data_IF_484345860240
#
_entry.id   IF_484345860240
#
_cell.length_a   1.000
_cell.length_b   1.000
_cell.length_c   1.000
_cell.angle_alpha   90.00
_cell.angle_beta   90.00
_cell.angle_gamma   90.00
#
_symmetry.space_group_name_H-M   'P 1'
#
loop_
_entity.id
_entity.type
_entity.pdbx_description
1 polymer ?
#
# COMPACT_ATOMS: atom_id res chain seq x y z
N UNK A 1 -4.20 50.28 31.09
CA UNK A 1 -3.82 49.12 29.97
C UNK A 1 -3.50 47.57 30.39
N UNK A 2 -4.31 46.83 30.14
CA UNK A 2 -3.38 45.51 30.87
C UNK A 2 -2.89 44.59 29.68
N UNK A 3 -1.43 44.48 30.08
CA UNK A 3 -0.53 43.61 29.39
C UNK A 3 -0.84 41.94 29.63
N UNK A 4 -1.40 41.31 28.55
CA UNK A 4 -1.36 40.11 28.52
C UNK A 4 -0.06 39.49 28.19
N UNK A 5 0.34 38.06 29.16
CA UNK A 5 1.42 37.47 28.59
C UNK A 5 1.18 36.85 27.41
N UNK A 6 2.21 36.90 26.83
CA UNK A 6 2.00 36.27 25.05
C UNK A 6 2.56 34.77 25.31
N UNK A 7 0.69 33.93 25.12
CA UNK A 7 1.36 32.30 25.42
C UNK A 7 2.10 31.65 24.52
N UNK A 8 3.06 31.01 25.59
CA UNK A 8 3.71 30.29 24.43
C UNK A 8 3.02 29.82 23.48
N UNK A 9 3.55 29.59 22.07
CA UNK A 9 3.23 28.65 20.67
C UNK A 9 3.88 27.65 21.24
N UNK A 10 2.58 26.77 21.55
CA UNK A 10 3.34 25.18 21.20
C UNK A 10 2.87 25.03 19.66
N UNK A 11 4.32 25.16 19.27
CA UNK A 11 5.13 24.44 18.06
C UNK A 11 5.12 22.83 18.33
N UNK A 12 4.13 21.88 18.48
CA UNK A 12 3.87 20.93 18.94
C UNK A 12 4.35 19.90 17.50
N UNK A 13 5.17 20.69 16.85
CA UNK A 13 6.18 19.47 15.40
C UNK A 13 6.88 18.53 16.13
N UNK A 14 6.19 17.39 16.41
CA UNK A 14 6.87 16.32 16.91
C UNK A 14 8.07 15.79 15.55
N UNK A 15 8.87 16.73 15.52
CA UNK A 15 9.95 16.68 14.34
C UNK A 15 10.45 15.06 15.16
N UNK A 16 9.76 14.29 14.97
CA UNK A 16 10.39 12.78 15.12
C UNK A 16 11.59 12.76 14.20
N UNK A 17 12.69 12.46 14.43
CA UNK A 17 13.86 11.83 14.04
C UNK A 17 13.82 10.83 13.25
N UNK A 18 13.96 10.63 11.54
CA UNK A 18 13.93 9.28 11.19
C UNK A 18 14.62 8.29 11.88
N UNK A 19 13.73 7.43 12.23
CA UNK A 19 14.56 6.43 13.04
C UNK A 19 13.72 5.40 12.26
N UNK A 20 14.89 3.96 11.94
CA UNK A 20 14.34 2.80 11.14
C UNK A 20 13.53 1.69 12.29
N UNK A 21 12.54 1.80 11.65
CA UNK A 21 11.53 1.18 12.83
C UNK A 21 11.70 -0.24 12.27
N UNK A 22 11.75 -1.70 13.12
CA UNK A 22 11.42 -2.72 12.52
C UNK A 22 9.40 -2.81 12.92
N UNK A 23 9.14 -2.96 11.61
CA UNK A 23 7.77 -3.43 12.09
C UNK A 23 7.42 -4.63 11.84
N UNK A 24 6.53 -4.80 12.79
CA UNK A 24 6.22 -6.25 12.97
C UNK A 24 4.81 -6.26 11.87
N UNK A 25 5.01 -7.04 10.68
CA UNK A 25 3.77 -6.92 9.75
C UNK A 25 2.93 -7.96 9.92
N UNK A 26 1.28 -7.94 10.77
CA UNK A 26 0.82 -9.13 11.12
C UNK A 26 -0.17 -8.79 9.65
N UNK A 27 -0.58 -9.79 9.55
CA UNK A 27 -1.57 -10.47 8.60
C UNK A 27 -2.75 -10.58 9.91
N UNK A 28 -3.55 -9.97 9.52
CA UNK A 28 -4.92 -10.18 10.11
C UNK A 28 -5.96 -11.32 9.94
N UNK A 29 -6.72 -11.98 10.42
CA UNK A 29 -7.44 -12.91 10.01
C UNK A 29 -8.29 -12.71 8.90
N UNK A 30 -8.33 -13.26 7.92
CA UNK A 30 -9.44 -13.06 6.92
C UNK A 30 -10.96 -12.76 7.79
N UNK A 31 -11.45 -12.02 7.47
CA UNK A 31 -13.16 -11.78 7.83
C UNK A 31 -14.46 -12.04 6.74
N UNK A 32 -15.67 -12.52 6.65
CA UNK A 32 -15.86 -12.72 5.88
C UNK A 32 -17.60 -12.30 6.26
N UNK A 33 -18.31 -11.90 5.91
CA UNK A 33 -19.84 -11.25 6.17
C UNK A 33 -20.48 -11.52 4.33
N UNK A 34 -21.52 -12.03 4.84
CA UNK A 34 -22.67 -12.77 3.83
C UNK A 34 -23.39 -11.20 3.79
N UNK A 35 -23.80 -11.18 2.48
CA UNK A 35 -24.56 -9.90 2.27
C UNK A 35 -25.90 -10.68 2.46
N UNK A 36 -27.19 -9.45 1.92
CA UNK A 36 -28.60 -10.08 1.95
C UNK A 36 -29.05 -10.71 0.54
N UNK A 37 -27.98 -9.82 -0.17
CA UNK A 37 -28.04 -10.44 -1.75
C UNK A 37 -27.68 -11.94 -1.90
N UNK A 38 -26.86 -12.47 -0.60
CA UNK A 38 -26.29 -13.60 -1.20
C UNK A 38 -24.49 -13.48 -1.43
N UNK A 39 -24.29 -12.02 -2.06
CA UNK A 39 -22.75 -11.88 -1.86
C UNK A 39 -22.36 -12.44 -0.35
N UNK A 40 -20.64 -12.40 -0.51
CA UNK A 40 -19.85 -12.50 0.53
C UNK A 40 -18.81 -11.63 0.15
N UNK A 41 -18.46 -10.15 1.07
CA UNK A 41 -18.03 -9.86 1.12
C UNK A 41 -16.26 -10.11 2.65
N UNK A 42 -15.42 -10.07 2.17
CA UNK A 42 -13.91 -10.60 2.58
C UNK A 42 -13.51 -9.24 2.56
N UNK A 43 -13.34 -9.32 3.93
CA UNK A 43 -12.08 -8.20 3.95
C UNK A 43 -10.58 -8.97 4.52
N UNK A 44 -9.69 -8.77 3.80
CA UNK A 44 -8.38 -8.92 4.41
C UNK A 44 -7.28 -7.83 4.10
N UNK A 45 -6.28 -8.56 4.95
CA UNK A 45 -4.62 -7.77 4.97
C UNK A 45 -3.60 -8.61 4.45
N UNK A 46 -3.00 -8.47 3.32
CA UNK A 46 -1.71 -9.59 2.76
C UNK A 46 -0.53 -8.97 2.42
N UNK A 47 0.76 -9.57 2.20
CA UNK A 47 1.66 -9.02 1.84
C UNK A 47 1.45 -9.30 0.41
N UNK A 48 2.14 -8.35 -0.28
CA UNK A 48 2.05 -8.89 -1.76
C UNK A 48 3.44 -8.73 -2.11
N UNK A 49 4.52 -8.33 -1.75
CA UNK A 49 5.62 -8.53 -2.00
C UNK A 49 6.44 -7.14 -1.62
N UNK A 50 7.82 -7.56 -1.45
CA UNK A 50 8.77 -6.67 -0.90
C UNK A 50 9.56 -6.02 -2.25
N UNK A 51 9.77 -4.22 -2.58
CA UNK A 51 9.91 -3.94 -2.98
C UNK A 51 11.88 -3.61 -2.78
N UNK A 52 12.38 -4.14 -3.49
CA UNK A 52 14.37 -4.10 -3.21
C UNK A 52 14.39 -2.71 -3.85
N UNK A 53 15.68 -2.01 -2.83
CA UNK A 53 16.37 -0.96 -3.76
C UNK A 53 16.92 -1.28 -5.43
N UNK A 54 17.17 -0.24 -5.87
CA UNK A 54 17.59 -0.39 -7.20
C UNK A 54 18.91 1.08 -7.09
N UNK A 55 19.70 0.93 -7.64
CA UNK A 55 20.73 1.94 -8.29
C UNK A 55 19.78 3.08 -9.09
N UNK A 56 19.50 2.06 -10.50
CA UNK A 56 19.08 2.62 -11.82
C UNK A 56 17.47 2.72 -11.69
N UNK A 57 16.76 3.40 -12.21
CA UNK A 57 14.94 3.08 -12.23
C UNK A 57 14.53 1.96 -12.37
N UNK A 58 13.36 1.23 -11.64
CA UNK A 58 12.91 -0.01 -11.72
C UNK A 58 11.24 0.27 -12.02
N UNK A 59 10.65 -0.12 -12.90
CA UNK A 59 9.22 0.13 -13.00
C UNK A 59 8.98 -1.71 -12.45
N UNK A 60 7.72 -2.08 -11.31
CA UNK A 60 7.37 -2.82 -11.50
C UNK A 60 5.65 -3.34 -11.66
N UNK A 61 5.42 -3.86 -12.44
CA UNK A 61 3.71 -3.68 -13.17
C UNK A 61 3.13 -4.97 -12.10
N UNK A 62 2.02 -4.46 -11.30
CA UNK A 62 1.69 -5.64 -10.65
C UNK A 62 -0.01 -5.71 -11.15
N UNK A 63 -0.73 -6.73 -11.69
CA UNK A 63 -1.78 -7.10 -12.50
C UNK A 63 -2.66 -7.04 -11.27
N UNK A 64 -3.88 -6.16 -11.15
CA UNK A 64 -4.74 -6.15 -9.96
C UNK A 64 -5.59 -7.23 -10.16
N UNK A 65 -6.27 -8.20 -10.10
CA UNK A 65 -6.48 -9.45 -10.10
C UNK A 65 -6.51 -10.34 -8.93
N UNK A 66 -7.44 -10.62 -7.97
CA UNK A 66 -7.49 -11.61 -6.74
C UNK A 66 -7.13 -13.26 -7.11
N UNK A 67 -7.84 -13.27 -8.38
CA UNK A 67 -7.08 -15.17 -9.13
C UNK A 67 -5.94 -15.02 -9.17
N UNK A 68 -5.11 -14.25 -9.19
CA UNK A 68 -3.90 -13.93 -9.80
C UNK A 68 -3.23 -14.60 -8.47
N UNK A 69 -2.03 -15.39 -8.12
CA UNK A 69 -1.13 -15.28 -6.70
C UNK A 69 -0.27 -15.09 -7.18
N UNK A 70 0.38 -14.17 -8.14
CA UNK A 70 1.03 -12.80 -7.86
C UNK A 70 0.98 -11.74 -7.75
N UNK A 71 -0.69 -11.32 -7.56
CA UNK A 71 -0.96 -10.20 -6.70
C UNK A 71 -1.44 -10.79 -5.13
N UNK A 72 -2.27 -11.76 -4.95
CA UNK A 72 -2.46 -11.88 -3.77
C UNK A 72 -2.12 -13.87 -3.51
N UNK A 73 -1.60 -13.86 -2.53
CA UNK A 73 -1.62 -15.25 -2.38
C UNK A 73 -2.12 -16.22 -1.44
N UNK A 74 -3.52 -15.96 -0.59
CA UNK A 74 -4.16 -16.38 -0.20
C UNK A 74 -5.60 -15.99 -0.43
N UNK A 75 -5.76 -14.84 -1.10
CA UNK A 75 -7.20 -14.53 -1.68
C UNK A 75 -7.04 -15.28 -3.39
N UNK A 76 -5.76 -15.45 -4.06
CA UNK A 76 -6.13 -16.29 -4.95
C UNK A 76 -6.61 -17.80 -5.03
N UNK A 77 -7.07 -18.02 -3.54
CA UNK A 77 -6.83 -19.66 -3.41
C UNK A 77 -8.39 -19.59 -3.62
N UNK A 78 -9.13 -18.92 -2.71
CA UNK A 78 -10.56 -18.58 -2.69
C UNK A 78 -11.73 -17.87 -3.75
N UNK A 79 -10.75 -17.11 -4.77
CA UNK A 79 -11.74 -16.18 -5.88
C UNK A 79 -12.40 -17.62 -6.99
N UNK A 80 -10.98 -18.44 -7.08
CA UNK A 80 -11.55 -19.39 -8.29
C UNK A 80 -12.91 -20.00 -7.92
N UNK A 81 -13.30 -19.75 -6.59
CA UNK A 81 -14.68 -20.53 -6.26
C UNK A 81 -16.19 -19.40 -6.81
N UNK A 82 -15.43 -18.20 -6.97
CA UNK A 82 -16.71 -17.30 -7.19
C UNK A 82 -16.32 -16.91 -8.87
N UNK A 83 -17.82 -16.43 -9.47
CA UNK A 83 -17.49 -16.51 -10.66
C UNK A 83 -17.86 -14.79 -11.67
N UNK A 84 -17.54 -13.77 -10.05
CA UNK A 84 -17.36 -12.38 -10.34
C UNK A 84 -16.90 -11.96 -9.27
N UNK A 85 -16.31 -10.89 -9.63
CA UNK A 85 -15.57 -9.92 -8.04
C UNK A 85 -15.90 -8.37 -8.05
N UNK A 86 -15.90 -7.53 -7.22
CA UNK A 86 -15.89 -6.45 -7.20
C UNK A 86 -14.71 -6.01 -6.29
N UNK A 87 -14.03 -4.99 -5.80
CA UNK A 87 -13.33 -4.42 -4.99
C UNK A 87 -14.07 -3.66 -4.58
N UNK A 88 -14.71 -3.31 -3.33
CA UNK A 88 -15.25 -1.87 -2.71
C UNK A 88 -14.36 -1.15 -2.19
N UNK A 89 -12.77 -1.79 -1.65
CA UNK A 89 -12.08 -1.24 -0.91
C UNK A 89 -10.86 -1.85 -1.23
N UNK A 90 -9.31 -1.02 -1.99
CA UNK A 90 -8.30 -1.78 -1.86
C UNK A 90 -7.23 -0.30 -1.62
N UNK A 91 -6.82 -0.80 -0.99
CA UNK A 91 -5.41 0.23 -0.27
C UNK A 91 -4.20 -0.37 -0.09
N UNK A 92 -3.19 0.34 -0.84
CA UNK A 92 -1.88 -0.30 -1.15
C UNK A 92 -0.98 0.35 -0.15
N UNK A 93 -0.22 -0.70 0.57
CA UNK A 93 0.30 0.46 2.06
C UNK A 93 2.00 0.10 1.87
N UNK A 94 2.55 0.57 1.36
CA UNK A 94 4.35 0.72 1.14
C UNK A 94 4.82 1.38 3.34
N UNK A 95 5.40 -0.03 3.62
CA UNK A 95 6.22 0.27 4.75
C UNK A 95 7.50 0.14 4.07
N UNK A 96 8.11 0.97 5.07
CA UNK A 96 9.98 0.94 4.52
C UNK A 96 10.18 0.44 5.95
N UNK A 97 11.63 -0.71 5.07
CA UNK A 97 12.34 -1.39 6.20
C UNK A 97 13.60 -0.84 6.25
N UNK A 98 13.80 0.11 5.23
CA UNK A 98 15.34 0.68 5.00
C UNK A 98 16.04 1.57 6.28
N UNK A 99 17.11 1.52 6.72
CA UNK A 99 18.18 2.44 7.15
C UNK A 99 17.86 3.80 6.15
N UNK A 100 17.63 4.84 7.30
CA UNK A 100 16.89 6.19 7.10
C UNK A 100 18.22 7.03 6.32
N UNK A 101 19.49 6.19 6.24
CA UNK A 101 21.05 6.74 5.74
C UNK A 101 21.33 6.24 3.89
N UNK A 102 19.94 5.50 3.88
CA UNK A 102 19.81 4.77 2.58
C UNK A 102 18.74 5.95 1.67
N UNK A 103 19.60 6.23 0.75
CA UNK A 103 18.32 7.35 -0.31
C UNK A 103 17.65 6.39 -1.35
N UNK A 104 16.58 7.14 -1.49
CA UNK A 104 15.84 5.88 -2.78
C UNK A 104 14.61 6.89 -2.55
N UNK A 105 13.59 7.03 -3.79
CA UNK A 105 12.29 7.36 -3.82
C UNK A 105 11.33 6.25 -4.38
N UNK A 106 10.39 5.35 -3.65
CA UNK A 106 9.46 4.69 -4.35
C UNK A 106 7.94 5.66 -4.28
N UNK A 107 7.47 5.46 -6.05
CA UNK A 107 6.46 5.77 -6.31
C UNK A 107 5.17 4.34 -6.30
N UNK A 108 4.40 5.17 -6.71
CA UNK A 108 3.05 3.86 -7.22
C UNK A 108 2.32 4.95 -7.49
N UNK A 109 1.64 4.01 -8.65
CA UNK A 109 0.63 4.75 -9.18
C UNK A 109 -0.16 3.47 -10.02
N UNK A 110 -1.67 3.86 -10.24
CA UNK A 110 -2.67 3.01 -10.56
C UNK A 110 -2.86 3.02 -12.40
N UNK A 111 -2.74 2.02 -12.95
CA UNK A 111 -2.62 2.11 -14.87
C UNK A 111 -4.17 1.69 -14.99
N UNK A 112 -4.79 1.97 -15.55
CA UNK A 112 -5.99 1.72 -16.14
C UNK A 112 -6.14 0.82 -17.31
N UNK A 113 -4.87 0.89 -17.90
CA UNK A 113 -5.00 0.16 -18.94
C UNK A 113 -3.80 -0.41 -18.97
N UNK A 114 -4.01 -1.82 -19.17
CA UNK A 114 -2.72 -2.85 -18.66
C UNK A 114 -2.22 -3.35 -20.44
N UNK A 115 -2.44 -2.70 -21.37
CA UNK A 115 -1.81 -2.90 -22.65
C UNK A 115 -0.72 -1.61 -22.76
N UNK A 116 -0.67 -0.91 -21.80
CA UNK A 116 0.20 0.72 -21.88
C UNK A 116 1.68 -0.14 -21.71
N UNK A 117 2.92 -0.14 -22.00
CA UNK A 117 3.96 0.11 -21.91
C UNK A 117 4.64 0.24 -20.10
N UNK A 118 5.12 -0.23 -19.48
CA UNK A 118 5.50 0.06 -18.55
C UNK A 118 6.36 1.14 -18.11
N UNK A 119 6.49 2.45 -17.23
CA UNK A 119 7.33 3.63 -17.59
C UNK A 119 8.52 3.39 -17.74
N UNK A 120 9.51 4.33 -18.63
CA UNK A 120 10.60 3.90 -18.42
C UNK A 120 11.58 4.60 -17.90
N UNK A 121 10.92 5.96 -16.42
CA UNK A 121 11.50 6.94 -16.03
C UNK A 121 10.35 6.96 -14.99
N UNK A 122 10.42 7.87 -13.88
CA UNK A 122 9.57 8.25 -12.72
C UNK A 122 8.94 9.44 -13.37
N UNK A 123 9.33 10.60 -14.73
CA UNK A 123 8.38 11.27 -15.16
C UNK A 123 7.50 11.21 -15.72
N UNK A 124 7.49 9.90 -16.09
CA UNK A 124 6.41 8.83 -16.99
C UNK A 124 5.57 8.18 -16.03
N UNK A 125 5.93 8.28 -14.68
CA UNK A 125 4.86 7.87 -14.00
C UNK A 125 3.89 8.78 -13.53
N UNK A 126 4.55 9.70 -13.03
CA UNK A 126 3.98 10.99 -12.65
C UNK A 126 2.60 11.55 -13.02
#
# INVERSE_FOLDING_TARGET
>A
MVLQPLRPIRDSRNLRAPVAQTQIIRTADPKFTRQPNGDILITHRELIMDVLGSVAFRAIKIPVNPGLQSFTTWLSQIAPNYESYRFDKLDFEFKTTTSTTATGVVMAAVDYDASDSPPVDKETLA
#
